data_IF_918029936929
#
_entry.id   IF_918029936929
#
_cell.length_a   1.000
_cell.length_b   1.000
_cell.length_c   1.000
_cell.angle_alpha   90.00
_cell.angle_beta   90.00
_cell.angle_gamma   90.00
#
_symmetry.space_group_name_H-M   'P 1'
#
loop_
_entity.id
_entity.type
_entity.pdbx_description
1 polymer ?
#
# COMPACT_ATOMS: atom_id res chain seq x y z
N UNK A 1 37.48 18.90 2.89
CA UNK A 1 37.55 20.02 2.71
C UNK A 1 37.57 20.32 1.34
N UNK A 2 36.15 20.74 0.78
CA UNK A 2 35.27 22.12 0.93
C UNK A 2 34.32 21.59 -0.08
N UNK A 3 33.15 22.65 0.45
CA UNK A 3 32.50 23.62 0.02
C UNK A 3 31.38 24.07 0.64
N UNK A 4 32.08 24.76 1.35
CA UNK A 4 31.46 26.15 2.06
C UNK A 4 30.73 27.34 1.12
N UNK A 5 29.66 27.26 0.85
CA UNK A 5 28.95 28.68 0.73
C UNK A 5 29.15 29.83 1.32
N UNK A 6 29.62 30.60 0.97
CA UNK A 6 29.98 31.68 1.07
C UNK A 6 28.88 32.61 1.00
N UNK A 7 27.98 33.03 2.01
CA UNK A 7 26.93 34.23 1.89
C UNK A 7 27.12 35.74 2.21
N UNK A 8 27.57 36.42 1.13
CA UNK A 8 28.22 37.38 1.79
C UNK A 8 26.68 38.70 1.77
N UNK A 9 27.00 38.96 2.96
CA UNK A 9 25.75 39.69 3.67
C UNK A 9 26.40 41.14 3.46
N UNK A 10 26.04 42.25 3.06
CA UNK A 10 26.37 43.68 2.74
C UNK A 10 25.39 44.04 4.26
N UNK A 11 26.69 45.07 4.82
CA UNK A 11 26.24 45.71 6.60
C UNK A 11 24.77 46.45 6.24
N UNK A 12 23.76 46.26 7.00
CA UNK A 12 22.59 47.18 7.17
C UNK A 12 22.64 48.83 7.16
N UNK A 13 22.33 49.55 5.68
CA UNK A 13 22.60 50.91 5.61
C UNK A 13 21.86 51.20 4.47
N UNK A 14 20.54 51.20 4.65
CA UNK A 14 19.76 52.03 3.77
C UNK A 14 19.37 51.27 2.35
N UNK A 15 18.27 51.12 2.27
CA UNK A 15 17.87 50.87 0.67
C UNK A 15 17.96 49.33 0.24
N UNK A 16 16.02 49.04 0.05
CA UNK A 16 16.13 47.11 -0.36
C UNK A 16 16.68 46.98 -1.49
N UNK A 17 18.06 46.17 -1.51
CA UNK A 17 19.16 45.81 -2.61
C UNK A 17 18.84 44.58 -2.58
N UNK A 18 18.67 44.13 -3.67
CA UNK A 18 18.72 42.73 -3.98
C UNK A 18 19.43 41.69 -3.77
N UNK A 19 19.69 40.57 -3.42
CA UNK A 19 20.50 39.54 -3.54
C UNK A 19 20.54 39.14 -4.42
N UNK A 20 21.75 39.53 -5.36
CA UNK A 20 22.52 38.97 -6.41
C UNK A 20 23.10 37.47 -6.39
N UNK A 21 22.90 36.50 -6.47
CA UNK A 21 24.07 35.39 -6.98
C UNK A 21 24.53 35.90 -8.41
N UNK A 22 25.80 35.60 -8.00
CA UNK A 22 26.74 36.27 -8.89
C UNK A 22 26.64 35.76 -10.37
N UNK A 23 26.23 36.33 -11.26
CA UNK A 23 26.20 36.19 -12.48
C UNK A 23 24.41 35.65 -13.09
N UNK A 24 23.36 36.27 -12.51
CA UNK A 24 21.96 36.32 -12.61
C UNK A 24 21.36 37.57 -12.25
N UNK A 25 20.41 38.04 -13.39
CA UNK A 25 19.67 39.07 -13.16
C UNK A 25 19.01 39.21 -11.81
N UNK A 26 18.54 40.64 -11.58
CA UNK A 26 17.64 40.80 -10.33
C UNK A 26 15.93 40.02 -10.51
N UNK A 27 15.76 40.09 -12.24
CA UNK A 27 14.01 39.49 -12.15
C UNK A 27 14.56 37.21 -11.99
N UNK A 28 15.37 37.03 -12.17
CA UNK A 28 16.03 35.90 -12.31
C UNK A 28 15.82 35.35 -10.68
N UNK A 29 16.45 36.17 -9.99
CA UNK A 29 16.85 36.19 -8.21
C UNK A 29 15.74 35.84 -7.70
N UNK A 30 14.20 36.68 -7.92
CA UNK A 30 12.94 36.81 -7.28
C UNK A 30 12.40 35.93 -7.69
N UNK A 31 12.24 35.15 -9.08
CA UNK A 31 11.64 33.89 -8.92
C UNK A 31 12.27 32.80 -7.96
N UNK A 32 13.49 32.85 -8.34
CA UNK A 32 13.82 31.57 -6.73
C UNK A 32 13.31 31.62 -5.65
N UNK A 33 13.32 32.59 -5.45
CA UNK A 33 12.66 33.00 -3.95
C UNK A 33 11.63 33.08 -3.52
N UNK A 34 10.63 33.33 -4.82
CA UNK A 34 9.16 32.96 -5.05
C UNK A 34 8.67 31.89 -5.03
N UNK A 35 9.15 30.89 -5.82
CA UNK A 35 9.25 29.49 -5.73
C UNK A 35 9.71 28.47 -4.50
N UNK A 36 10.36 29.19 -3.49
CA UNK A 36 10.77 28.19 -2.79
C UNK A 36 10.29 28.43 -1.39
N UNK A 37 9.54 29.86 -1.49
CA UNK A 37 8.17 30.08 -0.35
C UNK A 37 7.25 29.31 -0.35
N UNK A 38 6.97 29.35 -1.39
CA UNK A 38 5.53 28.16 -1.50
C UNK A 38 5.51 27.02 -1.70
N UNK A 39 6.70 26.35 -1.87
CA UNK A 39 6.82 24.54 -1.50
C UNK A 39 7.28 24.60 0.35
N UNK A 40 7.40 25.67 0.89
CA UNK A 40 7.99 25.66 2.22
C UNK A 40 6.81 25.79 3.08
N UNK A 41 5.63 26.56 2.87
CA UNK A 41 4.37 27.23 3.25
C UNK A 41 3.33 25.97 3.20
N UNK A 42 3.77 25.49 1.96
CA UNK A 42 2.65 24.04 1.40
C UNK A 42 3.08 22.81 2.86
N UNK A 43 4.49 22.75 2.54
CA UNK A 43 4.48 21.64 3.98
C UNK A 43 4.54 21.83 5.03
N UNK A 44 4.34 23.29 5.20
CA UNK A 44 4.31 24.02 6.39
C UNK A 44 2.75 23.49 7.38
N UNK A 45 2.02 23.92 6.16
CA UNK A 45 0.43 23.72 6.17
C UNK A 45 0.07 22.50 6.81
N UNK A 46 0.87 21.64 5.96
CA UNK A 46 -0.30 20.03 6.26
C UNK A 46 0.37 19.52 7.40
N UNK A 47 1.44 19.90 7.92
CA UNK A 47 1.47 19.78 9.39
C UNK A 47 1.02 19.79 10.70
N UNK A 48 -0.05 21.10 10.40
CA UNK A 48 -0.52 22.18 11.45
C UNK A 48 -2.50 21.71 11.03
N UNK A 49 -2.96 21.26 10.03
CA UNK A 49 -4.14 20.15 9.49
C UNK A 49 -4.08 19.03 10.09
N UNK A 50 -3.53 18.17 10.26
CA UNK A 50 -3.54 16.43 10.43
C UNK A 50 -4.73 16.35 11.40
N UNK A 51 -5.76 16.19 11.11
CA UNK A 51 -7.06 15.55 11.86
C UNK A 51 -6.36 14.61 12.54
N UNK A 52 -6.12 14.56 14.41
CA UNK A 52 -5.84 13.03 15.04
C UNK A 52 -7.12 12.03 14.80
N UNK A 53 -6.40 11.27 13.65
CA UNK A 53 -7.38 10.11 13.65
C UNK A 53 -6.91 8.80 14.74
N UNK A 54 -7.94 8.44 15.35
CA UNK A 54 -7.33 7.39 16.15
C UNK A 54 -6.75 6.73 16.11
N UNK A 55 -5.57 6.42 16.71
CA UNK A 55 -4.26 5.94 16.24
C UNK A 55 -4.39 4.56 16.26
N UNK A 56 -5.21 3.60 16.72
CA UNK A 56 -5.19 2.27 17.19
C UNK A 56 -5.87 1.68 15.23
N UNK A 57 -6.66 2.41 14.35
CA UNK A 57 -7.14 2.47 13.43
C UNK A 57 -6.47 2.51 12.07
N UNK A 58 -5.23 3.27 11.87
CA UNK A 58 -4.56 3.69 10.42
C UNK A 58 -3.35 2.84 10.83
N UNK A 59 -3.35 1.53 10.48
CA UNK A 59 -2.38 0.71 10.12
C UNK A 59 -1.82 1.23 8.82
N UNK A 60 -1.06 2.23 9.33
CA UNK A 60 -0.16 3.07 7.38
C UNK A 60 0.32 1.52 6.75
N UNK A 61 0.57 1.79 5.45
CA UNK A 61 1.70 1.31 4.73
C UNK A 61 2.97 1.62 5.24
N UNK A 62 3.97 0.79 5.75
CA UNK A 62 5.38 1.00 6.36
C UNK A 62 6.20 1.41 5.06
N UNK A 63 7.53 1.24 4.95
CA UNK A 63 8.71 1.05 4.24
C UNK A 63 9.81 0.61 5.27
N UNK A 64 9.99 -0.61 5.83
CA UNK A 64 10.98 -1.43 6.51
C UNK A 64 11.75 -2.47 5.71
N UNK A 65 12.93 -2.53 5.87
CA UNK A 65 13.52 -3.21 5.03
C UNK A 65 13.70 -4.73 5.32
N UNK A 66 13.13 -4.89 6.73
CA UNK A 66 12.83 -6.36 7.54
C UNK A 66 12.00 -6.42 8.55
N UNK A 67 10.70 -6.57 7.63
CA UNK A 67 9.05 -6.60 8.22
C UNK A 67 9.24 -8.23 8.84
N UNK A 68 8.90 -8.37 9.92
CA UNK A 68 8.61 -9.57 10.43
C UNK A 68 6.74 -10.34 9.45
N UNK A 69 7.40 -11.50 8.82
CA UNK A 69 6.04 -11.90 8.58
C UNK A 69 4.65 -12.26 9.01
N UNK A 70 4.01 -11.44 8.47
CA UNK A 70 2.30 -11.27 9.59
C UNK A 70 1.16 -12.69 9.15
N UNK A 71 0.62 -13.14 9.69
CA UNK A 71 -0.09 -14.72 9.22
C UNK A 71 -1.52 -13.81 10.18
N UNK A 72 -3.03 -13.73 9.49
CA UNK A 72 -3.98 -12.81 10.60
C UNK A 72 -4.65 -14.09 9.96
N UNK A 73 -5.32 -13.86 11.24
CA UNK A 73 -6.68 -14.93 11.22
C UNK A 73 -8.35 -14.52 11.02
N UNK A 74 -8.88 -14.72 10.83
CA UNK A 74 -10.33 -13.95 10.63
C UNK A 74 -10.51 -12.71 10.07
N UNK A 75 -11.23 -11.62 10.43
CA UNK A 75 -12.08 -10.53 9.59
C UNK A 75 -10.41 -9.43 9.88
N UNK A 76 -9.81 -8.82 9.01
CA UNK A 76 -8.83 -7.98 9.35
C UNK A 76 -8.70 -6.74 8.44
N UNK A 77 -8.24 -5.68 8.75
CA UNK A 77 -7.83 -4.67 8.03
C UNK A 77 -6.68 -4.50 7.79
N UNK A 78 -5.41 -4.54 6.75
CA UNK A 78 -4.43 -4.08 7.23
C UNK A 78 -3.74 -3.10 6.00
N UNK A 79 -2.12 -2.05 6.06
CA UNK A 79 -1.82 -1.22 5.06
C UNK A 79 -0.55 -2.09 5.00
N UNK A 80 -0.02 -2.94 5.39
CA UNK A 80 0.98 -4.31 4.81
C UNK A 80 2.43 -3.19 4.75
N UNK A 81 3.02 -3.89 4.29
CA UNK A 81 4.47 -3.34 3.71
C UNK A 81 4.61 -3.53 2.32
N UNK A 82 5.24 -1.88 1.87
CA UNK A 82 5.43 -1.70 0.80
C UNK A 82 7.00 -1.92 0.25
N UNK A 83 6.37 -2.98 -0.63
CA UNK A 83 7.54 -3.77 -1.51
C UNK A 83 7.82 -2.89 -2.86
N UNK A 84 7.13 -2.51 -3.23
CA UNK A 84 7.46 -1.28 -5.11
C UNK A 84 6.75 -0.13 -4.71
N UNK A 85 7.82 0.60 -5.24
CA UNK A 85 6.88 2.36 -4.99
C UNK A 85 7.58 2.93 -6.08
N UNK A 86 7.27 3.10 -7.23
CA UNK A 86 7.52 3.61 -8.37
C UNK A 86 6.78 4.79 -9.33
N UNK A 87 7.35 5.74 -9.95
CA UNK A 87 6.21 6.75 -11.02
C UNK A 87 7.02 6.50 -11.84
N UNK A 88 5.97 6.12 -13.31
CA UNK A 88 6.36 6.32 -14.50
C UNK A 88 5.11 6.55 -15.50
N UNK A 89 5.44 7.51 -16.50
CA UNK A 89 4.31 7.69 -17.81
C UNK A 89 3.14 8.08 -16.92
N UNK A 90 3.08 9.40 -15.90
CA UNK A 90 2.49 9.80 -15.22
C UNK A 90 1.55 8.85 -14.08
N UNK A 91 1.78 8.05 -13.75
CA UNK A 91 1.23 6.74 -12.57
C UNK A 91 2.10 6.55 -11.72
N UNK A 92 1.71 6.68 -10.28
CA UNK A 92 2.39 5.82 -9.48
C UNK A 92 2.29 5.04 -9.09
N UNK A 93 3.22 3.54 -9.24
CA UNK A 93 2.93 2.00 -9.06
C UNK A 93 3.03 1.47 -7.55
N UNK A 94 2.19 1.10 -6.34
CA UNK A 94 2.75 0.63 -5.49
C UNK A 94 2.45 -0.61 -5.32
N UNK A 95 2.90 -1.51 -4.63
CA UNK A 95 2.92 -2.92 -4.08
C UNK A 95 3.12 -3.11 -3.02
N UNK A 96 1.83 -3.76 -2.19
CA UNK A 96 2.13 -3.95 -0.62
C UNK A 96 2.11 -5.25 -0.24
N UNK A 97 2.57 -5.90 0.42
CA UNK A 97 2.35 -6.90 0.89
C UNK A 97 1.72 -7.28 2.01
N UNK A 98 0.75 -7.38 2.58
CA UNK A 98 -0.04 -7.62 3.88
C UNK A 98 -0.27 -8.38 4.61
N UNK A 99 -0.22 -9.99 4.39
CA UNK A 99 -0.24 -11.23 4.66
C UNK A 99 0.35 -12.42 4.36
N UNK A 100 0.68 -13.19 5.19
CA UNK A 100 1.69 -14.70 4.94
C UNK A 100 0.56 -15.76 4.43
N UNK A 101 0.64 -16.38 3.34
CA UNK A 101 0.08 -17.06 3.48
C UNK A 101 -1.09 -16.81 2.17
N UNK A 102 -1.88 -17.97 2.13
CA UNK A 102 -3.45 -17.74 1.34
C UNK A 102 -3.96 -17.24 2.26
N UNK A 103 -4.67 -16.27 2.05
CA UNK A 103 -6.06 -15.92 2.57
C UNK A 103 -7.15 -16.14 1.91
N UNK A 104 -8.91 -16.18 2.76
CA UNK A 104 -9.69 -16.38 2.31
C UNK A 104 -10.44 -15.34 0.95
N UNK A 105 -10.27 -14.34 0.91
CA UNK A 105 -10.45 -13.83 0.15
C UNK A 105 -10.75 -11.83 0.56
N UNK A 106 -10.76 -11.19 -0.50
CA UNK A 106 -10.96 -9.41 -0.15
C UNK A 106 -11.87 -9.41 0.31
N UNK A 107 -12.10 -8.93 1.33
CA UNK A 107 -13.52 -7.69 1.52
C UNK A 107 -13.70 -6.36 1.08
N UNK A 108 -13.27 -5.92 0.94
CA UNK A 108 -12.94 -4.00 0.64
C UNK A 108 -11.74 -3.83 0.24
N UNK A 109 -11.33 -2.64 -0.29
CA UNK A 109 -10.32 -1.63 0.36
C UNK A 109 -11.00 0.05 0.79
N UNK A 110 -9.83 -0.02 1.01
CA UNK A 110 -9.96 1.59 1.73
C UNK A 110 -8.63 2.37 1.58
N UNK A 111 -9.37 3.84 1.60
CA UNK A 111 -8.61 5.07 1.40
C UNK A 111 -8.95 6.08 2.14
N UNK A 112 -7.81 6.24 3.00
CA UNK A 112 -7.84 7.44 3.42
C UNK A 112 -8.74 7.40 4.88
N UNK A 113 -9.55 6.19 5.10
CA UNK A 113 -10.01 5.81 6.53
C UNK A 113 -11.50 5.37 5.79
N UNK A 114 -11.98 5.66 4.10
CA UNK A 114 -13.17 5.56 3.29
C UNK A 114 -13.05 3.78 2.85
N UNK A 115 -14.34 3.18 2.75
CA UNK A 115 -14.61 2.41 2.23
C UNK A 115 -15.01 2.48 0.65
N UNK A 116 -13.94 2.05 -0.47
CA UNK A 116 -14.08 1.90 -1.87
C UNK A 116 -14.54 0.72 -2.62
N UNK A 117 -15.40 1.02 -3.62
CA UNK A 117 -15.60 0.25 -4.30
C UNK A 117 -14.75 0.40 -5.63
N UNK A 118 -14.80 -1.14 -5.78
CA UNK A 118 -14.01 -1.49 -7.34
C UNK A 118 -14.54 -2.74 -8.36
N UNK A 119 -15.13 -1.49 -9.91
CA UNK A 119 -15.49 -2.18 -11.11
C UNK A 119 -14.26 -3.27 -11.68
N UNK A 120 -14.59 -4.66 -11.78
CA UNK A 120 -14.26 -5.01 -12.89
C UNK A 120 -12.80 -5.25 -12.60
N UNK A 121 -12.26 -6.70 -12.79
CA UNK A 121 -11.11 -7.05 -12.20
C UNK A 121 -10.86 -8.01 -13.69
N UNK A 122 -9.52 -8.20 -13.96
CA UNK A 122 -8.55 -9.06 -14.88
C UNK A 122 -8.50 -10.75 -14.33
N UNK A 123 -8.56 -11.84 -15.35
CA UNK A 123 -8.74 -13.27 -14.84
C UNK A 123 -7.37 -13.47 -13.76
N UNK A 124 -6.55 -12.75 -14.06
CA UNK A 124 -5.16 -13.15 -13.63
C UNK A 124 -4.80 -12.06 -11.65
N UNK A 125 -5.68 -11.66 -11.26
CA UNK A 125 -6.19 -10.83 -10.10
C UNK A 125 -7.56 -11.44 -9.75
N UNK A 126 -7.20 -11.99 -7.85
CA UNK A 126 -8.29 -12.35 -7.18
C UNK A 126 -9.42 -11.59 -6.82
N UNK A 127 -9.13 -10.28 -6.96
CA UNK A 127 -10.03 -9.24 -6.69
C UNK A 127 -10.01 -7.42 -7.16
N UNK A 128 -10.77 -6.53 -6.81
CA UNK A 128 -10.18 -5.28 -7.05
C UNK A 128 -11.02 -4.45 -8.02
N UNK A 129 -10.28 -3.67 -9.17
CA UNK A 129 -10.57 -3.22 -10.29
C UNK A 129 -10.06 -1.66 -10.03
N UNK A 130 -10.64 -0.71 -10.93
CA UNK A 130 -10.75 0.80 -11.17
C UNK A 130 -11.84 1.26 -9.90
N UNK A 131 -11.38 2.46 -8.94
CA UNK A 131 -11.87 2.31 -8.24
C UNK A 131 -13.20 3.21 -8.33
N UNK A 132 -14.43 2.83 -8.05
CA UNK A 132 -15.66 3.63 -8.37
C UNK A 132 -15.65 5.36 -7.76
N UNK A 133 -16.02 5.78 -8.53
CA UNK A 133 -16.03 7.61 -8.46
C UNK A 133 -14.48 7.89 -8.48
N UNK A 134 -13.73 7.27 -8.78
CA UNK A 134 -12.31 7.78 -8.05
C UNK A 134 -11.60 7.87 -9.82
N UNK A 135 -11.28 8.28 -10.82
CA UNK A 135 -11.01 8.37 -11.89
C UNK A 135 -9.27 8.18 -12.19
N UNK A 136 -8.30 8.44 -10.87
CA UNK A 136 -7.15 8.04 -11.24
C UNK A 136 -6.97 7.35 -10.22
N UNK A 137 -7.14 6.23 -9.80
CA UNK A 137 -7.39 5.27 -8.56
C UNK A 137 -7.57 3.88 -8.95
N UNK A 138 -6.79 2.66 -8.97
CA UNK A 138 -7.10 1.40 -9.24
C UNK A 138 -5.83 0.59 -8.19
N UNK A 139 -6.97 -0.19 -7.66
CA UNK A 139 -6.66 -1.03 -6.56
C UNK A 139 -7.16 -2.76 -7.41
N UNK A 140 -5.99 -3.22 -7.26
CA UNK A 140 -6.25 -4.78 -7.50
C UNK A 140 -5.72 -5.80 -6.14
N UNK A 141 -6.18 -7.08 -6.38
CA UNK A 141 -6.13 -8.44 -5.14
C UNK A 141 -5.07 -9.30 -5.31
N UNK A 142 -4.31 -9.97 -4.82
CA UNK A 142 -3.86 -11.43 -4.66
C UNK A 142 -4.16 -11.56 -3.82
N UNK A 143 -4.83 -13.51 -3.16
CA UNK A 143 -4.78 -14.19 -2.22
C UNK A 143 -3.87 -14.24 -1.52
N UNK A 144 -2.59 -14.93 -2.29
CA UNK A 144 -1.50 -15.34 -2.19
C UNK A 144 -1.28 -16.71 -2.22
N UNK A 145 -2.40 -17.66 -2.82
CA UNK A 145 -2.22 -18.75 -3.00
C UNK A 145 -1.18 -19.34 -4.27
N UNK A 146 -0.41 -18.05 -4.74
CA UNK A 146 0.62 -18.12 -6.10
C UNK A 146 1.74 -16.90 -5.79
N UNK A 147 1.66 -16.50 -6.97
CA UNK A 147 3.26 -15.81 -7.26
C UNK A 147 2.07 -14.42 -6.76
N UNK A 148 2.14 -13.30 -5.71
CA UNK A 148 1.73 -12.72 -5.35
C UNK A 148 2.32 -10.93 -5.93
N UNK A 149 3.68 -11.24 -6.03
CA UNK A 149 3.78 -10.32 -7.27
C UNK A 149 3.79 -10.46 -8.69
N UNK A 150 3.13 -10.69 -8.96
CA UNK A 150 2.57 -11.38 -10.89
C UNK A 150 0.87 -10.25 -10.73
N UNK A 151 1.05 -9.37 -11.35
CA UNK A 151 -0.24 -8.50 -11.94
C UNK A 151 -0.21 -8.60 -13.48
N UNK A 152 0.31 -9.25 -14.02
CA UNK A 152 0.51 -9.22 -15.14
C UNK A 152 -1.38 -9.41 -16.02
N UNK A 153 -1.71 -8.80 -17.12
CA UNK A 153 -3.31 -8.46 -17.18
C UNK A 153 -4.35 -7.90 -16.22
N UNK A 154 -3.37 -7.29 -14.86
CA UNK A 154 -4.51 -6.24 -14.19
C UNK A 154 -4.82 -5.78 -14.56
N UNK A 155 -5.49 -4.78 -16.24
CA UNK A 155 -5.67 -4.07 -16.94
C UNK A 155 -5.64 -5.09 -18.10
N UNK A 156 -6.59 -5.65 -17.80
CA UNK A 156 -7.05 -6.19 -19.45
C UNK A 156 -8.42 -5.48 -20.27
N UNK A 157 -8.00 -5.20 -20.98
CA UNK A 157 -8.57 -4.30 -21.65
C UNK A 157 -9.86 -4.99 -22.45
N UNK A 158 -9.96 -6.37 -22.26
CA UNK A 158 -11.43 -7.07 -22.70
C UNK A 158 -12.40 -6.30 -21.50
N UNK A 159 -12.19 -6.52 -20.80
CA UNK A 159 -12.85 -6.02 -18.93
C UNK A 159 -13.65 -5.20 -19.35
N UNK A 160 -14.95 -4.82 -19.35
CA UNK A 160 -15.23 -3.24 -19.01
C UNK A 160 -14.82 -2.63 -17.73
N UNK A 161 -14.89 -1.25 -18.25
CA UNK A 161 -14.14 -0.37 -17.27
C UNK A 161 -12.60 -0.08 -16.93
N UNK A 162 -11.67 -1.58 -17.39
CA UNK A 162 -10.57 -1.40 -17.03
C UNK A 162 -10.01 -1.24 -18.68
N UNK A 163 -10.50 -1.13 -19.85
CA UNK A 163 -10.38 -0.72 -21.14
C UNK A 163 -9.07 0.76 -21.47
N UNK A 164 -8.55 0.97 -20.78
CA UNK A 164 -8.10 2.36 -21.00
C UNK A 164 -5.97 2.07 -20.93
N UNK A 165 -5.32 3.33 -21.46
CA UNK A 165 -4.09 3.14 -21.61
C UNK A 165 -3.10 2.67 -20.61
N UNK A 166 -4.00 2.24 -19.54
CA UNK A 166 -3.05 1.90 -18.04
C UNK A 166 -2.16 0.66 -17.71
N UNK A 167 -1.10 0.39 -18.02
CA UNK A 167 -0.39 -1.22 -18.03
C UNK A 167 0.24 -0.93 -16.36
N UNK A 168 0.34 -2.83 -16.52
CA UNK A 168 0.82 -3.35 -15.12
C UNK A 168 1.83 -3.25 -15.09
N UNK A 169 2.31 -3.60 -13.63
CA UNK A 169 3.77 -3.92 -13.12
C UNK A 169 4.86 -4.39 -13.81
N UNK A 170 4.74 -5.23 -14.43
CA UNK A 170 5.60 -6.27 -15.26
C UNK A 170 5.73 -4.99 -16.76
N UNK A 171 5.39 -4.38 -16.71
CA UNK A 171 4.67 -3.80 -18.32
C UNK A 171 5.70 -2.25 -18.12
N UNK A 172 4.92 -1.66 -17.13
CA UNK A 172 5.65 -0.33 -17.34
C UNK A 172 7.11 -0.60 -16.50
N UNK A 173 7.77 -1.26 -15.44
CA UNK A 173 8.85 -2.03 -15.58
C UNK A 173 9.76 -3.08 -15.50
N UNK A 174 9.91 -3.56 -16.57
CA UNK A 174 10.24 -4.86 -16.66
C UNK A 174 11.41 -5.41 -16.47
N UNK A 175 12.43 -3.95 -16.23
CA UNK A 175 14.01 -4.26 -15.50
C UNK A 175 14.05 -3.95 -14.06
N UNK A 176 12.99 -3.41 -13.60
CA UNK A 176 12.98 -3.11 -12.14
C UNK A 176 12.33 -4.66 -11.56
N UNK A 177 11.28 -4.59 -11.98
CA UNK A 177 10.61 -5.55 -11.59
C UNK A 177 10.49 -7.17 -12.48
N UNK A 178 11.18 -7.76 -12.57
CA UNK A 178 11.09 -9.18 -13.21
C UNK A 178 10.78 -10.17 -12.51
N UNK A 179 10.06 -11.15 -13.44
CA UNK A 179 9.68 -12.77 -12.65
C UNK A 179 10.24 -12.98 -12.03
N UNK A 180 11.63 -12.76 -11.21
CA UNK A 180 12.43 -13.02 -9.97
C UNK A 180 11.33 -12.31 -8.61
N UNK A 181 10.82 -11.38 -8.91
CA UNK A 181 9.73 -10.83 -7.73
C UNK A 181 8.50 -11.47 -7.66
N UNK A 182 8.65 -12.93 -7.23
CA UNK A 182 7.21 -13.66 -7.02
C UNK A 182 6.50 -13.13 -6.02
N UNK A 183 6.82 -12.97 -4.77
CA UNK A 183 6.27 -13.08 -3.62
C UNK A 183 5.55 -14.47 -3.71
N UNK A 184 6.21 -14.95 -3.66
CA UNK A 184 5.70 -16.69 -3.45
C UNK A 184 4.81 -16.75 -2.06
N UNK A 185 3.50 -17.27 -2.01
CA UNK A 185 2.80 -17.62 -0.71
C UNK A 185 2.24 -16.08 -0.07
N UNK A 186 2.66 -15.56 -0.86
CA UNK A 186 2.23 -13.65 0.01
C UNK A 186 1.29 -12.93 -0.66
N UNK A 187 -0.08 -12.60 0.56
CA UNK A 187 -1.18 -12.33 -0.23
C UNK A 187 -0.68 -10.51 -0.37
N UNK A 188 -1.25 -9.58 -1.08
CA UNK A 188 -0.63 -8.66 -1.88
C UNK A 188 -1.69 -8.00 -2.61
N UNK A 189 -1.42 -6.67 -2.37
CA UNK A 189 -2.41 -5.36 -3.05
C UNK A 189 -1.34 -4.28 -4.01
N UNK A 190 -2.11 -4.27 -4.75
CA UNK A 190 -1.30 -3.55 -6.05
C UNK A 190 -2.16 -2.21 -6.26
N UNK A 191 -1.53 -0.73 -6.38
CA UNK A 191 -2.08 0.60 -6.24
C UNK A 191 -1.50 0.89 -7.27
N UNK A 192 -2.66 1.34 -8.40
CA UNK A 192 -1.93 2.43 -9.21
C UNK A 192 -2.48 3.81 -9.28
N UNK A 193 -2.00 4.83 -9.03
CA UNK A 193 -3.03 6.27 -8.95
C UNK A 193 -1.99 7.10 -10.21
N UNK A 194 -3.25 8.00 -11.02
CA UNK A 194 -2.63 8.46 -12.22
C UNK A 194 -2.63 9.98 -11.69
N UNK A 195 -1.86 10.85 -12.97
CA UNK A 195 -1.41 12.06 -12.81
C UNK A 195 -2.94 12.83 -13.31
N UNK A 196 -3.54 13.43 -12.14
CA UNK A 196 -4.65 14.40 -12.09
C UNK A 196 -3.97 15.93 -12.58
N UNK A 197 -4.43 17.06 -13.08
CA UNK A 197 -3.93 18.18 -13.25
C UNK A 197 -3.56 18.48 -11.93
N UNK A 198 -3.09 20.06 -11.85
CA UNK A 198 -2.50 20.65 -10.51
C UNK A 198 -3.79 20.89 -10.04
N UNK A 199 -5.03 21.63 -10.69
CA UNK A 199 -5.77 22.10 -10.21
C UNK A 199 -6.71 20.92 -9.17
N UNK A 200 -6.99 19.68 -9.82
CA UNK A 200 -7.62 18.95 -9.56
C UNK A 200 -6.93 17.60 -8.51
N UNK A 201 -5.52 17.77 -8.13
CA UNK A 201 -4.52 17.32 -7.50
C UNK A 201 -4.69 17.33 -5.94
N UNK A 202 -5.32 18.50 -5.45
CA UNK A 202 -5.84 18.53 -4.26
C UNK A 202 -7.36 18.40 -3.70
N UNK A 203 -7.94 17.76 -5.13
CA UNK A 203 -9.48 16.99 -4.72
C UNK A 203 -8.95 15.72 -4.65
N UNK A 204 -8.35 15.00 -5.75
CA UNK A 204 -8.24 13.87 -6.24
C UNK A 204 -7.83 13.15 -4.89
N UNK A 205 -6.11 14.09 -4.70
CA UNK A 205 -5.43 13.46 -3.22
C UNK A 205 -5.46 14.56 -2.73
N UNK A 206 -6.15 14.24 -1.50
CA UNK A 206 -6.56 15.70 -0.49
C UNK A 206 -5.21 15.53 0.95
N UNK A 207 -4.63 14.17 0.88
CA UNK A 207 -3.66 13.98 1.93
C UNK A 207 -1.98 13.76 0.88
N UNK A 208 -2.04 13.83 -0.55
CA UNK A 208 -0.70 13.79 -1.43
C UNK A 208 -0.23 12.09 -0.86
N UNK A 209 0.97 12.44 -0.69
CA UNK A 209 2.33 11.67 -0.43
C UNK A 209 1.38 10.88 0.71
N UNK A 210 0.66 11.53 1.50
CA UNK A 210 -0.14 10.35 2.86
C UNK A 210 -1.15 9.94 2.60
N UNK A 211 -1.66 9.65 1.41
CA UNK A 211 -2.85 9.05 1.10
C UNK A 211 -2.67 7.83 1.81
N UNK A 212 -3.28 6.90 2.44
CA UNK A 212 -3.44 5.43 3.18
C UNK A 212 -4.03 4.57 2.55
N UNK A 213 -3.38 3.49 2.41
CA UNK A 213 -3.94 2.40 1.47
C UNK A 213 -4.31 1.42 2.29
N UNK A 214 -5.28 0.83 2.77
CA UNK A 214 -5.52 -0.39 3.49
C UNK A 214 -6.64 -1.14 2.88
N UNK A 215 -6.56 -2.85 3.02
CA UNK A 215 -7.05 -3.81 2.63
C UNK A 215 -7.84 -4.25 4.02
N UNK A 216 -9.11 -4.54 4.06
CA UNK A 216 -10.01 -4.95 4.60
C UNK A 216 -10.29 -6.74 3.98
N UNK A 217 -9.62 -7.68 4.62
CA UNK A 217 -9.95 -9.20 4.35
C UNK A 217 -10.32 -10.19 4.67
N UNK A 218 -10.85 -11.48 4.48
CA UNK A 218 -10.56 -12.39 5.50
C UNK A 218 -9.47 -13.27 5.52
N UNK A 219 -8.79 -13.22 6.38
CA UNK A 219 -7.66 -14.12 7.09
C UNK A 219 -7.50 -15.48 6.41
N UNK A 220 -6.02 -15.89 6.81
CA UNK A 220 -5.85 -17.14 6.10
C UNK A 220 -6.97 -18.40 6.82
N UNK A 221 -6.86 -19.45 5.67
CA UNK A 221 -7.99 -20.55 5.83
C UNK A 221 -7.10 -21.61 6.67
N UNK A 222 -8.33 -22.37 7.57
CA UNK A 222 -7.46 -23.15 9.00
C UNK A 222 -8.14 -24.42 8.50
N UNK A 223 -7.31 -25.60 9.28
CA UNK A 223 -7.91 -27.26 9.24
C UNK A 223 -9.10 -27.02 9.95
N UNK A 224 -10.07 -27.46 9.66
CA UNK A 224 -11.27 -27.90 10.55
C UNK A 224 -10.96 -29.17 11.15
N UNK A 225 -11.59 -30.06 12.17
CA UNK A 225 -11.14 -31.30 13.23
C UNK A 225 -11.20 -32.02 11.71
N UNK A 226 -12.18 -32.37 10.94
CA UNK A 226 -12.41 -33.25 9.85
C UNK A 226 -11.17 -33.15 8.60
N UNK A 227 -10.12 -32.29 8.81
CA UNK A 227 -9.25 -32.19 7.55
C UNK A 227 -9.45 -31.33 6.91
N UNK A 228 -10.38 -30.91 7.06
CA UNK A 228 -10.94 -29.76 5.57
C UNK A 228 -10.74 -28.15 5.84
N UNK A 229 -10.06 -27.55 4.33
CA UNK A 229 -9.78 -25.90 4.99
C UNK A 229 -10.88 -25.28 4.55
N UNK A 230 -10.92 -24.47 5.67
CA UNK A 230 -12.55 -23.60 6.09
C UNK A 230 -11.59 -22.01 6.44
N UNK A 231 -12.74 -21.17 6.18
CA UNK A 231 -12.47 -19.48 6.82
C UNK A 231 -12.85 -20.06 8.55
N UNK A 232 -12.14 -19.61 9.23
CA UNK A 232 -13.19 -20.03 10.66
C UNK A 232 -12.71 -18.62 11.72
N UNK A 233 -13.41 -18.11 12.34
CA UNK A 233 -13.22 -17.13 13.57
C UNK A 233 -13.00 -18.07 14.88
N UNK A 234 -12.80 -19.36 15.02
CA UNK A 234 -12.97 -19.92 16.13
C UNK A 234 -11.53 -20.11 16.49
N UNK A 235 -11.22 -19.32 17.79
CA UNK A 235 -9.73 -19.06 18.41
C UNK A 235 -9.41 -20.60 18.60
N UNK A 236 -10.19 -21.81 18.82
CA UNK A 236 -9.37 -22.82 18.84
C UNK A 236 -8.69 -23.92 17.68
N UNK A 237 -9.68 -23.34 16.53
CA UNK A 237 -8.99 -24.02 15.07
C UNK A 237 -7.52 -22.81 15.10
N UNK A 238 -7.94 -21.54 14.91
CA UNK A 238 -7.32 -20.50 14.66
C UNK A 238 -5.50 -21.34 15.72
N UNK A 239 -5.67 -20.67 16.83
CA UNK A 239 -4.59 -21.48 17.47
C UNK A 239 -4.20 -22.78 17.13
N UNK A 240 -4.63 -23.78 16.54
CA UNK A 240 -4.38 -25.48 16.14
C UNK A 240 -3.79 -24.91 15.15
N UNK A 241 -4.37 -24.01 14.34
CA UNK A 241 -3.22 -23.96 13.14
C UNK A 241 -2.34 -23.51 13.39
N UNK A 242 -1.43 -22.05 14.17
CA UNK A 242 -0.81 -21.75 14.56
C UNK A 242 0.52 -22.52 14.79
N UNK A 243 -0.30 -22.99 15.98
CA UNK A 243 0.38 -24.54 16.19
C UNK A 243 1.16 -25.23 15.61
N UNK A 244 0.49 -25.57 14.59
CA UNK A 244 0.83 -27.07 13.67
C UNK A 244 1.84 -26.65 12.62
N UNK A 245 1.33 -24.81 11.93
CA UNK A 245 2.15 -24.07 10.78
C UNK A 245 3.55 -24.49 10.93
N UNK A 246 3.90 -24.65 9.49
CA UNK A 246 5.93 -24.49 9.81
C UNK A 246 5.92 -23.60 9.70
N UNK A 247 5.43 -22.06 9.50
CA UNK A 247 6.14 -20.95 9.68
C UNK A 247 5.34 -20.45 10.80
N UNK A 248 4.27 -21.48 12.32
CA UNK A 248 4.41 -21.02 13.30
C UNK A 248 5.29 -21.88 14.39
N UNK A 249 4.23 -22.70 15.24
CA UNK A 249 5.06 -23.11 15.93
C UNK A 249 5.74 -24.62 15.59
N UNK A 250 5.33 -25.00 14.71
CA UNK A 250 5.27 -26.27 14.00
C UNK A 250 5.42 -27.94 14.43
N UNK A 251 4.12 -28.00 15.83
CA UNK A 251 4.31 -28.78 16.42
C UNK A 251 3.84 -30.05 15.18
N UNK A 252 4.06 -31.45 15.47
CA UNK A 252 3.23 -32.34 14.55
C UNK A 252 2.09 -32.60 14.93
N UNK A 253 0.93 -32.26 14.10
CA UNK A 253 -0.50 -32.69 14.58
C UNK A 253 -0.94 -33.74 15.81
N UNK A 254 -0.28 -35.10 15.33
CA UNK A 254 -0.66 -36.07 15.88
C UNK A 254 0.18 -35.67 18.00
N UNK A 255 0.92 -35.01 17.90
CA UNK A 255 1.21 -34.31 19.19
C UNK A 255 0.16 -33.47 19.82
N UNK A 256 -0.98 -33.29 19.46
CA UNK A 256 -2.25 -32.32 20.14
C UNK A 256 -3.56 -33.54 20.20
N UNK A 257 -3.61 -33.55 21.35
CA UNK A 257 -4.98 -34.71 21.39
C UNK A 257 -6.16 -34.19 21.28
N UNK A 258 -6.56 -34.77 19.65
CA UNK A 258 -7.67 -34.71 19.26
C UNK A 258 -9.17 -34.58 20.36
N UNK A 259 -9.34 -35.17 21.03
CA UNK A 259 -10.65 -35.30 21.82
C UNK A 259 -10.42 -34.01 22.67
N UNK A 260 -9.65 -33.89 23.34
CA UNK A 260 -9.35 -32.61 24.15
C UNK A 260 -9.62 -31.13 23.23
N UNK A 261 -8.78 -31.00 21.98
CA UNK A 261 -8.89 -30.24 21.07
C UNK A 261 -10.22 -29.60 20.43
N UNK A 262 -10.60 -30.67 20.18
CA UNK A 262 -12.53 -31.12 19.91
C UNK A 262 -13.10 -29.91 20.99
N UNK A 263 -13.22 -30.78 22.21
CA UNK A 263 -13.82 -29.88 23.05
C UNK A 263 -13.30 -28.23 23.60
N UNK A 264 -12.64 -27.71 23.05
CA UNK A 264 -11.82 -26.41 23.31
C UNK A 264 -12.31 -26.14 21.78
N UNK A 265 -12.87 -26.50 20.87
CA UNK A 265 -13.41 -25.64 19.63
C UNK A 265 -14.46 -25.79 19.87
N UNK A 266 -15.02 -26.60 20.78
CA UNK A 266 -16.99 -26.51 20.85
C UNK A 266 -17.30 -25.41 21.91
N UNK A 267 -15.91 -24.88 22.67
CA UNK A 267 -15.90 -23.68 23.73
C UNK A 267 -15.84 -22.73 23.44
N UNK A 268 -15.04 -22.97 22.26
CA UNK A 268 -14.98 -21.65 21.38
C UNK A 268 -15.91 -20.87 20.36
N UNK A 269 -17.31 -21.66 20.18
CA UNK A 269 -18.55 -21.30 19.07
C UNK A 269 -19.20 -20.38 20.18
#
# INVERSE_FOLDING_TARGET
MIFTAIIAMLPAGAGWGAVTIAGLSPAVSAAIIATGRAALWSLGSMALTRRSLPRAQVMATMTETDRARIRSYGRNLAGGLRVFFEAKDGRLHQLVVFNHGEVDGLIRFWIDGEKVTTDGHGASVDGGGRVTGKRYHALFFKNGSGAGGDYRGAFDPSVPGLARDWQDLHQSFPTLWTTAHRLQGQATFYAVFGDPSDEDFIKEFPKGPSTVLQVEYRGVRVQNMAGASIYSENAGLCIRDLMTHRDGWGIALARLDTASWQSFVNRCN
#
